data_IF_208820420562
#
_entry.id   IF_208820420562
#
_cell.length_a   1.000
_cell.length_b   1.000
_cell.length_c   1.000
_cell.angle_alpha   90.00
_cell.angle_beta   90.00
_cell.angle_gamma   90.00
#
_symmetry.space_group_name_H-M   'P 1'
#
loop_
_entity.id
_entity.type
_entity.pdbx_description
1 polymer ?
#
# COMPACT_ATOMS: atom_id res chain seq x y z
N UNK A 1 -1.95 -13.82 19.31
CA UNK A 1 -2.81 -14.52 18.95
C UNK A 1 -2.18 -15.09 17.39
N UNK A 2 -2.13 -15.72 16.71
CA UNK A 2 -2.68 -16.61 15.42
C UNK A 2 -2.88 -15.30 14.54
N UNK A 3 -1.89 -14.62 13.99
CA UNK A 3 -2.27 -13.52 13.11
C UNK A 3 -0.44 -12.33 12.89
N UNK A 4 0.76 -12.89 14.05
CA UNK A 4 1.60 -12.16 13.65
C UNK A 4 2.71 -12.89 13.06
N UNK A 5 2.44 -13.03 11.83
CA UNK A 5 3.57 -12.82 10.78
C UNK A 5 2.88 -13.42 9.70
N UNK A 6 2.09 -12.52 8.70
CA UNK A 6 1.96 -12.10 7.52
C UNK A 6 1.65 -10.63 7.37
N UNK A 7 2.66 -10.06 6.22
CA UNK A 7 2.47 -7.91 6.65
C UNK A 7 2.88 -7.81 7.31
N UNK A 8 4.60 -7.15 7.21
CA UNK A 8 4.84 -5.99 7.88
C UNK A 8 4.68 -5.24 7.46
N UNK A 9 3.22 -4.63 7.11
CA UNK A 9 3.01 -3.40 5.88
C UNK A 9 2.55 -2.04 7.08
N UNK A 10 3.14 -1.21 6.18
CA UNK A 10 2.51 0.32 6.85
C UNK A 10 1.20 0.33 6.98
N UNK A 11 1.01 0.15 8.48
CA UNK A 11 -0.58 0.14 8.79
C UNK A 11 -1.33 1.92 8.37
N UNK A 12 -2.18 1.48 7.45
CA UNK A 12 -2.65 3.53 6.84
C UNK A 12 -3.38 3.60 7.77
N UNK A 13 -4.19 2.99 8.54
CA UNK A 13 -4.35 2.93 9.83
C UNK A 13 -4.73 2.39 10.95
N UNK A 14 -4.82 3.09 12.43
CA UNK A 14 -4.44 1.72 13.41
C UNK A 14 -5.70 2.04 14.22
N UNK A 15 -6.32 0.87 15.06
CA UNK A 15 -7.38 0.80 15.65
C UNK A 15 -6.69 0.62 17.15
N UNK A 16 -7.59 1.42 18.29
CA UNK A 16 -6.60 1.28 19.75
C UNK A 16 -8.04 1.65 20.45
N UNK A 17 -7.88 0.57 21.89
CA UNK A 17 -8.87 0.92 22.62
C UNK A 17 -8.31 1.48 23.51
N UNK A 18 -8.97 2.73 24.37
CA UNK A 18 -8.53 3.46 25.49
C UNK A 18 -8.83 2.70 26.91
N UNK A 19 -7.96 2.59 27.50
CA UNK A 19 -7.78 1.53 28.51
C UNK A 19 -8.41 2.29 29.79
N UNK A 20 -8.68 2.99 30.01
CA UNK A 20 -9.62 3.90 30.25
C UNK A 20 -11.81 3.75 30.46
N UNK A 21 -11.46 3.17 29.15
CA UNK A 21 -12.83 3.01 28.50
C UNK A 21 -13.81 2.38 29.41
N UNK A 22 -14.94 2.49 29.31
CA UNK A 22 -16.06 1.96 30.43
C UNK A 22 -16.79 1.18 29.63
N UNK A 23 -16.98 0.78 28.81
CA UNK A 23 -17.40 -0.27 27.45
C UNK A 23 -16.31 -1.07 26.93
N UNK A 24 -15.50 -1.82 27.60
CA UNK A 24 -14.79 -2.68 27.12
C UNK A 24 -14.91 -3.32 26.25
N UNK A 25 -15.77 -4.34 26.56
CA UNK A 25 -16.71 -5.01 25.97
C UNK A 25 -17.09 -5.22 24.61
N UNK A 26 -17.38 -3.95 24.43
CA UNK A 26 -18.39 -3.19 23.00
C UNK A 26 -17.32 -2.88 22.33
N UNK A 27 -16.28 -2.44 23.08
CA UNK A 27 -14.92 -1.68 22.24
C UNK A 27 -14.33 -2.94 21.50
N UNK A 28 -14.28 -4.18 22.10
CA UNK A 28 -13.44 -5.60 21.57
C UNK A 28 -14.92 -6.01 20.10
N UNK A 29 -15.88 -5.87 20.82
CA UNK A 29 -16.54 -6.52 19.56
C UNK A 29 -16.84 -5.68 18.61
N UNK A 30 -16.54 -4.22 18.64
CA UNK A 30 -16.21 -3.41 17.46
C UNK A 30 -15.09 -4.06 16.87
N UNK A 31 -13.90 -3.68 17.16
CA UNK A 31 -12.62 -4.29 16.63
C UNK A 31 -12.60 -5.63 15.72
N UNK A 32 -13.15 -6.43 16.73
CA UNK A 32 -13.58 -7.98 15.86
C UNK A 32 -14.21 -7.53 14.61
N UNK A 33 -15.47 -7.31 14.66
CA UNK A 33 -15.98 -6.64 13.37
C UNK A 33 -15.18 -5.81 12.52
N UNK A 34 -14.51 -4.88 13.02
CA UNK A 34 -13.88 -4.50 12.45
C UNK A 34 -12.58 -4.87 11.38
N UNK A 35 -11.93 -6.06 11.82
CA UNK A 35 -11.00 -6.48 11.85
C UNK A 35 -11.40 -8.08 10.98
N UNK A 36 -12.70 -8.27 10.98
CA UNK A 36 -13.32 -9.50 10.17
C UNK A 36 -13.32 -9.81 8.91
N UNK A 37 -13.63 -10.64 8.34
CA UNK A 37 -13.16 -11.01 6.82
C UNK A 37 -14.74 -10.67 6.43
N UNK A 38 -15.86 -10.77 6.95
CA UNK A 38 -17.18 -9.96 6.44
C UNK A 38 -16.83 -8.50 6.28
N UNK A 39 -16.46 -7.94 7.53
CA UNK A 39 -16.64 -6.34 6.98
C UNK A 39 -15.03 -6.18 5.91
N UNK A 40 -14.17 -6.66 6.20
CA UNK A 40 -13.21 -6.09 5.21
C UNK A 40 -12.85 -6.57 3.88
N UNK A 41 -13.99 -7.87 3.66
CA UNK A 41 -13.78 -8.07 2.73
C UNK A 41 -15.04 -7.03 1.63
N UNK A 42 -15.82 -6.95 1.84
CA UNK A 42 -16.92 -6.25 1.60
C UNK A 42 -16.81 -4.65 1.56
N UNK A 43 -16.45 -4.11 2.60
CA UNK A 43 -15.94 -2.40 2.72
C UNK A 43 -14.77 -2.08 1.95
N UNK A 44 -15.31 -0.59 1.07
CA UNK A 44 -14.20 -0.13 0.07
C UNK A 44 -13.12 0.32 1.35
N UNK A 45 -12.48 -0.20 2.45
CA UNK A 45 -11.31 0.22 2.88
C UNK A 45 -10.27 1.01 1.89
N UNK A 46 -9.14 2.27 2.20
CA UNK A 46 -7.91 2.08 1.46
C UNK A 46 -7.00 0.97 2.28
N UNK A 47 -6.37 0.77 1.50
CA UNK A 47 -5.46 -0.27 1.61
C UNK A 47 -5.85 -1.42 1.35
N UNK A 48 -4.89 -2.84 1.65
CA UNK A 48 -4.86 -3.93 1.32
C UNK A 48 -5.40 -4.57 3.32
N UNK A 49 -6.97 -5.50 2.79
CA UNK A 49 -7.59 -6.24 4.01
C UNK A 49 -6.21 -6.89 4.82
N UNK A 50 -6.12 -6.85 6.14
CA UNK A 50 -4.95 -7.52 7.23
C UNK A 50 -5.81 -9.08 7.39
N UNK A 51 -6.73 -9.05 7.37
CA UNK A 51 -7.71 -10.56 7.25
C UNK A 51 -7.37 -11.09 5.96
N UNK A 52 -6.58 -11.95 5.63
CA UNK A 52 -6.29 -13.09 4.74
C UNK A 52 -7.35 -13.45 4.16
N UNK A 53 -8.66 -13.65 4.65
CA UNK A 53 -9.59 -14.38 3.99
C UNK A 53 -10.43 -13.17 2.76
N UNK A 54 -10.29 -12.01 3.54
CA UNK A 54 -11.22 -10.92 3.36
C UNK A 54 -10.59 -10.17 1.92
N UNK A 55 -8.39 -10.43 2.31
CA UNK A 55 -7.92 -10.29 1.16
C UNK A 55 -7.88 -11.27 -0.32
N UNK A 56 -8.35 -12.49 -0.12
CA UNK A 56 -8.45 -13.48 -0.95
C UNK A 56 -9.68 -12.82 -2.01
N UNK A 57 -11.10 -12.79 -1.11
CA UNK A 57 -12.42 -12.54 -1.48
C UNK A 57 -12.52 -11.45 -2.55
N UNK A 58 -11.47 -10.09 -2.21
CA UNK A 58 -11.03 -9.40 -3.49
C UNK A 58 -10.45 -9.46 -4.40
N UNK A 59 -9.84 -10.80 -4.88
CA UNK A 59 -9.16 -11.13 -6.04
C UNK A 59 -10.35 -11.69 -7.00
N UNK A 60 -11.22 -11.57 -6.45
CA UNK A 60 -12.30 -12.41 -7.24
C UNK A 60 -13.12 -10.92 -7.93
N UNK A 61 -13.01 -11.20 -9.43
CA UNK A 61 -13.88 -10.31 -10.17
C UNK A 61 -15.16 -10.38 -9.92
N UNK A 62 -16.10 -9.42 -9.24
CA UNK A 62 -17.18 -9.38 -8.84
C UNK A 62 -18.16 -8.96 -10.17
N UNK A 63 -17.53 -8.44 -11.02
CA UNK A 63 -18.51 -7.81 -12.38
C UNK A 63 -19.29 -8.86 -12.81
N UNK A 64 -20.32 -8.21 -13.51
CA UNK A 64 -21.51 -9.15 -14.36
C UNK A 64 -20.34 -9.99 -15.38
N UNK A 65 -20.85 -11.27 -15.70
CA UNK A 65 -20.29 -12.16 -16.70
C UNK A 65 -20.36 -11.63 -18.25
N UNK A 66 -21.55 -10.84 -18.63
CA UNK A 66 -21.22 -10.23 -19.86
C UNK A 66 -20.16 -9.20 -20.17
N UNK A 67 -19.91 -8.51 -19.20
CA UNK A 67 -19.16 -7.02 -18.46
C UNK A 67 -17.62 -7.70 -19.13
N UNK A 68 -16.89 -8.99 -18.07
CA UNK A 68 -15.86 -9.79 -18.30
C UNK A 68 -16.08 -10.31 -19.66
N UNK A 69 -16.88 -11.24 -20.45
CA UNK A 69 -16.72 -11.71 -21.16
C UNK A 69 -16.60 -10.76 -22.59
N UNK A 70 -17.32 -9.59 -22.35
CA UNK A 70 -16.62 -8.49 -23.59
C UNK A 70 -15.31 -7.79 -23.19
N UNK A 71 -14.49 -7.85 -22.11
CA UNK A 71 -13.53 -7.63 -22.07
C UNK A 71 -13.05 -5.76 -21.55
N UNK A 72 -14.47 -5.92 -21.11
CA UNK A 72 -15.40 -4.06 -20.59
C UNK A 72 -13.64 -3.98 -19.54
N UNK A 73 -12.82 -2.42 -19.75
CA UNK A 73 -12.10 -2.35 -18.72
C UNK A 73 -13.03 -2.08 -17.14
N UNK A 74 -12.48 -2.19 -15.98
CA UNK A 74 -13.15 -1.93 -14.63
C UNK A 74 -13.24 -0.26 -14.46
N UNK A 75 -12.82 0.55 -14.97
CA UNK A 75 -12.61 1.73 -15.15
C UNK A 75 -11.54 2.46 -15.88
N UNK A 76 -12.02 3.71 -16.59
CA UNK A 76 -11.34 4.40 -17.67
C UNK A 76 -11.42 5.96 -16.62
N UNK A 77 -10.06 6.21 -16.58
CA UNK A 77 -9.76 7.98 -16.29
C UNK A 77 -9.01 8.41 -17.59
N UNK A 78 -8.86 9.89 -17.31
CA UNK A 78 -8.04 10.61 -18.49
C UNK A 78 -7.38 11.42 -17.54
N UNK A 79 -6.14 11.52 -18.34
CA UNK A 79 -4.47 12.26 -17.79
C UNK A 79 -4.49 13.34 -19.41
N UNK A 80 -3.86 14.57 -18.93
CA UNK A 80 -3.20 16.08 -19.56
C UNK A 80 -1.37 15.61 -19.77
N UNK A 81 -1.35 15.43 -20.58
CA UNK A 81 0.15 15.31 -21.12
C UNK A 81 0.88 16.45 -20.94
N UNK A 82 2.23 16.28 -20.92
CA UNK A 82 3.15 17.66 -21.18
C UNK A 82 2.86 18.90 -22.33
N UNK A 83 2.36 17.93 -23.75
CA UNK A 83 1.92 18.70 -25.13
C UNK A 83 0.67 19.42 -25.13
N UNK A 84 -0.15 18.99 -23.55
CA UNK A 84 -1.75 19.54 -23.55
C UNK A 84 -2.23 18.54 -24.51
N UNK A 85 -2.06 17.31 -24.89
CA UNK A 85 -3.00 16.34 -25.37
C UNK A 85 -3.64 15.68 -24.14
N UNK A 86 -4.76 14.98 -24.18
CA UNK A 86 -5.28 14.07 -23.60
C UNK A 86 -5.05 12.65 -23.30
N UNK A 87 -4.93 12.20 -22.76
CA UNK A 87 -4.21 10.61 -22.80
C UNK A 87 -5.88 9.89 -21.96
N UNK A 88 -6.41 9.02 -22.64
CA UNK A 88 -7.35 8.08 -22.00
C UNK A 88 -6.55 6.67 -21.49
N UNK A 89 -6.66 6.45 -20.05
CA UNK A 89 -5.61 5.30 -19.41
C UNK A 89 -6.99 3.92 -19.36
N UNK A 90 -7.12 3.35 -19.65
CA UNK A 90 -7.97 1.96 -19.21
C UNK A 90 -7.15 1.23 -17.80
N UNK A 91 -8.69 0.78 -16.79
CA UNK A 91 -8.16 0.27 -15.56
C UNK A 91 -8.60 -1.04 -15.80
N UNK A 92 -7.90 -2.28 -16.37
CA UNK A 92 -8.16 -3.82 -16.61
C UNK A 92 -8.02 -3.80 -14.94
N UNK A 93 -8.88 -5.42 -15.12
CA UNK A 93 -8.85 -6.02 -13.84
C UNK A 93 -7.66 -7.06 -13.77
N UNK A 94 -6.89 -7.36 -12.95
CA UNK A 94 -5.51 -8.27 -12.80
C UNK A 94 -6.20 -9.40 -12.89
N UNK A 95 -4.87 -10.02 -14.13
CA UNK A 95 -4.92 -11.75 -14.05
C UNK A 95 -4.18 -11.91 -12.93
N UNK A 96 -4.37 -13.77 -13.21
CA UNK A 96 -4.03 -14.99 -12.48
C UNK A 96 -2.61 -14.56 -11.98
N UNK A 97 -1.85 -14.37 -12.79
CA UNK A 97 -0.68 -13.79 -12.59
C UNK A 97 -0.51 -12.83 -12.10
N UNK A 98 -0.89 -11.29 -11.97
CA UNK A 98 -0.40 -10.61 -11.14
C UNK A 98 -0.60 -10.73 -10.24
N UNK A 99 -1.96 -11.42 -9.81
CA UNK A 99 -2.25 -11.65 -8.58
C UNK A 99 -1.04 -12.70 -7.52
N UNK A 100 -0.80 -13.53 -8.38
CA UNK A 100 0.15 -14.49 -8.23
C UNK A 100 1.69 -13.53 -7.27
N UNK A 101 1.93 -12.59 -8.65
CA UNK A 101 2.78 -11.79 -8.01
C UNK A 101 2.68 -10.95 -6.97
N UNK A 102 1.50 -10.06 -7.05
CA UNK A 102 1.03 -9.42 -5.52
C UNK A 102 1.07 -10.66 -4.37
N UNK A 103 0.64 -11.46 -4.64
CA UNK A 103 0.73 -12.00 -3.27
C UNK A 103 2.30 -12.57 -3.33
N UNK A 104 3.08 -12.88 -3.85
CA UNK A 104 4.35 -12.86 -3.67
C UNK A 104 4.94 -12.12 -2.74
N UNK A 105 4.85 -10.79 -3.81
CA UNK A 105 5.17 -9.14 -2.97
C UNK A 105 4.41 -9.40 -1.38
N UNK A 106 3.32 -9.62 -1.11
CA UNK A 106 2.72 -9.11 0.19
C UNK A 106 3.67 -10.72 1.35
N UNK A 107 3.94 -12.05 0.84
CA UNK A 107 4.65 -12.42 1.60
C UNK A 107 5.98 -12.42 1.85
N UNK A 108 6.60 -11.76 1.24
CA UNK A 108 8.08 -11.40 1.11
C UNK A 108 8.11 -10.37 1.71
N UNK A 109 7.27 -9.33 2.74
CA UNK A 109 7.15 -8.22 3.30
C UNK A 109 7.90 -8.91 4.66
N UNK A 110 8.69 -8.85 4.89
CA UNK A 110 9.37 -9.16 6.99
C UNK A 110 9.41 -8.03 8.02
N UNK A 111 9.58 -6.85 7.21
CA UNK A 111 9.71 -5.67 7.99
C UNK A 111 9.70 -4.60 7.42
N UNK A 112 8.39 -3.53 8.51
CA UNK A 112 8.19 -2.12 7.90
C UNK A 112 9.00 -1.63 8.83
N UNK A 113 9.35 -0.21 8.27
CA UNK A 113 10.08 0.90 8.74
C UNK A 113 9.27 2.16 8.27
N UNK A 114 8.22 2.98 9.08
CA UNK A 114 7.83 3.99 8.77
C UNK A 114 9.19 4.66 8.63
N UNK A 115 9.83 5.05 7.66
CA UNK A 115 11.08 5.70 7.58
C UNK A 115 10.78 7.28 8.06
N UNK A 116 11.97 7.61 8.62
CA UNK A 116 12.77 9.08 9.65
C UNK A 116 11.73 9.93 7.91
N UNK A 117 11.22 11.01 8.33
CA UNK A 117 10.77 12.12 7.54
C UNK A 117 12.22 12.68 6.79
N UNK A 118 13.90 12.85 7.54
CA UNK A 118 14.36 13.94 7.25
C UNK A 118 15.34 12.65 6.13
N UNK A 119 15.50 11.42 6.49
CA UNK A 119 15.67 10.06 5.60
C UNK A 119 14.80 10.36 4.45
N UNK A 120 13.87 10.25 4.27
CA UNK A 120 12.87 10.32 2.88
C UNK A 120 13.25 11.60 2.60
N UNK A 121 13.32 12.60 2.94
CA UNK A 121 13.33 14.23 2.33
C UNK A 121 15.02 14.06 1.50
N UNK A 122 15.89 13.69 2.51
CA UNK A 122 17.50 13.55 1.82
C UNK A 122 17.21 12.55 0.24
N UNK A 123 16.63 11.44 0.61
CA UNK A 123 16.60 10.60 -0.45
C UNK A 123 15.48 11.14 -1.44
N UNK A 124 14.95 11.98 -1.45
CA UNK A 124 14.11 13.08 -2.87
C UNK A 124 14.88 13.78 -3.14
N UNK A 125 15.75 14.83 -2.69
CA UNK A 125 16.69 15.24 -2.75
C UNK A 125 17.86 15.46 -3.69
N UNK A 126 17.96 14.16 -3.79
CA UNK A 126 19.39 13.86 -4.16
C UNK A 126 19.11 12.72 -5.03
N UNK A 127 18.02 12.04 -5.09
CA UNK A 127 17.27 11.64 -5.91
C UNK A 127 16.59 12.37 -7.63
N UNK A 128 16.39 13.19 -7.26
CA UNK A 128 16.03 14.69 -8.05
C UNK A 128 17.44 15.02 -8.61
N UNK A 129 18.44 15.20 -8.12
CA UNK A 129 19.75 15.71 -8.44
C UNK A 129 19.94 14.43 -10.34
N UNK A 130 20.00 13.19 -9.31
CA UNK A 130 20.29 12.38 -10.73
C UNK A 130 19.57 11.99 -11.59
N UNK A 131 17.69 12.44 -11.52
CA UNK A 131 17.39 12.86 -12.67
C UNK A 131 18.07 13.76 -13.69
N UNK A 132 18.06 14.38 -12.74
CA UNK A 132 18.31 16.20 -13.71
C UNK A 132 19.46 16.10 -13.74
N UNK A 133 20.67 14.68 -14.16
CA UNK A 133 22.02 14.31 -14.50
C UNK A 133 22.91 15.51 -13.88
N UNK A 134 22.57 15.68 -12.28
CA UNK A 134 23.58 16.64 -11.84
C UNK A 134 24.88 15.85 -10.89
N UNK A 135 24.24 14.16 -10.54
CA UNK A 135 25.66 13.21 -10.19
C UNK A 135 24.87 12.00 -10.69
N UNK A 136 25.76 11.11 -10.46
CA UNK A 136 25.81 9.44 -10.40
C UNK A 136 24.55 9.07 -9.42
N UNK A 137 23.79 7.80 -9.65
CA UNK A 137 23.11 6.89 -8.73
C UNK A 137 23.92 7.08 -7.26
N UNK A 138 25.26 6.34 -7.90
CA UNK A 138 26.42 6.17 -6.53
C UNK A 138 26.59 6.79 -5.76
N UNK A 139 26.92 8.31 -6.10
CA UNK A 139 27.43 9.46 -5.51
C UNK A 139 26.10 9.83 -4.50
N UNK A 140 24.44 9.87 -5.00
CA UNK A 140 23.63 10.23 -4.51
C UNK A 140 23.92 9.60 -3.22
N UNK A 141 23.45 7.92 -3.05
CA UNK A 141 23.56 6.87 -2.51
C UNK A 141 24.80 7.28 -1.50
N UNK A 142 25.73 7.63 -1.67
CA UNK A 142 26.59 8.01 -0.75
C UNK A 142 26.51 8.76 0.23
N UNK A 143 26.06 10.40 -0.25
CA UNK A 143 25.72 11.64 0.16
C UNK A 143 24.22 11.56 1.33
N UNK A 144 23.46 10.58 0.68
CA UNK A 144 22.69 10.50 1.39
C UNK A 144 23.05 9.64 3.08
N UNK A 145 23.61 8.79 2.80
CA UNK A 145 24.40 7.59 4.12
C UNK A 145 25.07 8.43 5.20
N UNK A 146 25.86 9.34 4.37
CA UNK A 146 26.46 10.45 5.02
C UNK A 146 25.82 11.55 5.91
N UNK A 147 24.94 12.06 5.37
CA UNK A 147 24.41 12.97 5.96
C UNK A 147 23.01 11.74 6.84
N UNK A 148 22.76 11.09 6.53
CA UNK A 148 21.96 10.04 7.87
C UNK A 148 22.85 10.29 9.15
N UNK A 149 23.99 9.68 8.88
CA UNK A 149 25.13 9.25 9.83
C UNK A 149 25.06 11.05 10.63
N UNK A 150 25.38 11.64 9.98
CA UNK A 150 25.81 12.93 10.87
C UNK A 150 24.29 13.24 11.63
N UNK A 151 23.24 13.15 11.56
CA UNK A 151 21.87 13.14 12.02
C UNK A 151 21.70 12.39 12.87
N UNK A 152 21.99 10.73 12.74
CA UNK A 152 22.27 10.06 14.00
C UNK A 152 22.98 10.19 15.07
N UNK A 153 24.00 11.03 14.80
CA UNK A 153 25.04 11.49 16.09
C UNK A 153 24.82 12.67 16.63
N UNK A 154 23.86 13.28 16.49
CA UNK A 154 23.01 14.66 17.03
C UNK A 154 21.97 14.12 18.31
#
# INVERSE_FOLDING_TARGET
MPGQRYGACLAVSVLAVNAASKNQEDTEKFLELALSEEFQGDASLNGTPLNRGAYLRRQVDTRDEMSIRAGLPVGTTNAIDFDGSMVFIRIEWPDEEQFRELDRLLESVTEVNRCDSLVYENVIEQGKKVLEGGCTVEEAVEEIAKQVQLYLAE
#
